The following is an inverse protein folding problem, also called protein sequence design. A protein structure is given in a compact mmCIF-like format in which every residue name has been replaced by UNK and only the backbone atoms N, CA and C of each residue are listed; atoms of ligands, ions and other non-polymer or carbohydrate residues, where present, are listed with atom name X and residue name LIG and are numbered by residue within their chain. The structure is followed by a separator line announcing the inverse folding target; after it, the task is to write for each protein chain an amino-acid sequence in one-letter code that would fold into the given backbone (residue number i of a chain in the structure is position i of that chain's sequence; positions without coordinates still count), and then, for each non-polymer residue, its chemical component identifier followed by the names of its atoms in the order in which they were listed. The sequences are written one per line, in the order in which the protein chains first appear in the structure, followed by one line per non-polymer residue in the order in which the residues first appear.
data_IF_973334493868
#
_entry.id   IF_973334493868
#
_cell.length_a   1.000
_cell.length_b   1.000
_cell.length_c   1.000
_cell.angle_alpha   90.00
_cell.angle_beta   90.00
_cell.angle_gamma   90.00
#
_symmetry.space_group_name_H-M   'P 1'
#
loop_
_entity.id
_entity.type
_entity.pdbx_description
1 polymer ?
#
# COMPACT_ATOMS: atom_id res chain seq x y z
N UNK A 1 -23.57 -0.04 7.07
CA UNK A 1 -22.91 -1.30 7.71
C UNK A 1 -23.36 -2.00 6.74
N UNK A 2 -24.42 -2.46 7.17
CA UNK A 2 -25.28 -3.94 6.47
C UNK A 2 -25.54 -3.24 5.28
N UNK A 3 -25.54 -2.33 4.51
CA UNK A 3 -25.07 -2.12 2.85
C UNK A 3 -23.92 -2.39 2.38
N UNK A 4 -22.95 -1.97 2.77
CA UNK A 4 -21.47 -2.22 2.44
C UNK A 4 -21.46 -4.10 2.78
N UNK A 5 -21.82 -4.40 3.78
CA UNK A 5 -21.71 -5.88 4.29
C UNK A 5 -21.97 -6.73 2.75
N UNK A 6 -23.60 -6.31 2.89
CA UNK A 6 -24.17 -7.28 1.39
C UNK A 6 -23.26 -6.89 0.30
N UNK A 7 -22.41 -6.04 0.10
CA UNK A 7 -21.28 -5.94 -1.13
C UNK A 7 -19.84 -6.16 -0.54
N UNK A 8 -19.71 -7.07 0.18
CA UNK A 8 -18.55 -7.82 0.79
C UNK A 8 -17.85 -6.58 1.11
N UNK A 9 -18.00 -5.85 1.77
CA UNK A 9 -17.36 -4.01 1.65
C UNK A 9 -16.90 -4.30 3.29
N UNK A 10 -15.86 -3.99 3.29
CA UNK A 10 -15.45 -3.69 4.93
C UNK A 10 -15.25 -1.92 4.96
N UNK A 11 -15.52 -1.37 6.38
CA UNK A 11 -15.95 -0.34 6.67
C UNK A 11 -15.10 0.45 7.18
N UNK A 12 -13.85 1.12 6.92
CA UNK A 12 -12.95 2.11 7.52
C UNK A 12 -13.43 3.33 8.28
N UNK A 13 -13.99 2.94 9.59
CA UNK A 13 -14.67 3.92 10.73
C UNK A 13 -13.65 4.97 11.30
N UNK A 14 -13.77 6.43 10.97
CA UNK A 14 -13.45 7.50 11.94
C UNK A 14 -14.14 7.50 12.83
N UNK A 15 -14.05 7.33 14.20
CA UNK A 15 -14.91 7.57 15.34
C UNK A 15 -15.57 9.47 15.40
N UNK A 16 -14.15 9.76 15.13
CA UNK A 16 -13.98 11.32 14.94
C UNK A 16 -12.74 11.61 14.29
N UNK A 17 -12.95 12.33 13.82
CA UNK A 17 -11.74 13.78 12.77
C UNK A 17 -10.94 14.29 14.21
N UNK A 18 -9.65 14.12 13.52
CA UNK A 18 -8.40 14.79 15.07
C UNK A 18 -9.18 16.38 15.14
N UNK A 19 -9.53 16.74 14.61
CA UNK A 19 -10.25 18.44 14.76
C UNK A 19 -10.92 18.59 16.17
N UNK A 20 -12.05 17.19 16.30
CA UNK A 20 -12.56 17.35 17.98
C UNK A 20 -11.80 17.19 19.29
N UNK A 21 -10.58 16.24 18.80
CA UNK A 21 -9.41 15.91 20.15
C UNK A 21 -8.16 16.96 19.52
N UNK A 22 -7.83 17.56 18.94
CA UNK A 22 -6.37 18.22 18.71
C UNK A 22 -6.83 19.55 18.93
N UNK A 23 -8.48 20.72 18.04
CA UNK A 23 -8.27 21.72 17.94
C UNK A 23 -9.54 22.31 18.99
N UNK A 24 -10.67 21.47 19.03
CA UNK A 24 -11.74 22.01 20.00
C UNK A 24 -11.67 21.26 20.49
N UNK A 25 -10.73 20.13 21.24
CA UNK A 25 -10.70 19.35 22.76
C UNK A 25 -12.47 19.01 23.06
N UNK A 26 -13.21 18.56 22.05
CA UNK A 26 -14.24 18.36 22.73
C UNK A 26 -14.01 17.00 23.05
N UNK A 27 -13.07 15.33 22.63
CA UNK A 27 -13.30 14.80 22.84
C UNK A 27 -11.51 15.06 24.05
N UNK A 28 -11.26 15.08 24.77
CA UNK A 28 -10.80 15.07 26.01
C UNK A 28 -10.35 13.75 26.20
N UNK A 29 -9.22 13.70 27.55
CA UNK A 29 -8.29 12.40 28.68
C UNK A 29 -9.48 12.03 29.21
N UNK A 30 -10.69 12.81 29.74
CA UNK A 30 -11.52 12.64 30.27
C UNK A 30 -13.03 12.09 30.03
N UNK A 31 -12.93 11.98 28.52
CA UNK A 31 -14.55 12.22 27.64
C UNK A 31 -13.96 11.10 26.47
N UNK A 32 -12.55 10.66 26.17
CA UNK A 32 -12.18 9.62 25.03
C UNK A 32 -12.58 8.79 25.37
N UNK A 33 -12.70 7.75 26.67
CA UNK A 33 -12.47 6.32 27.09
C UNK A 33 -14.20 6.13 26.53
N UNK A 34 -15.21 6.88 27.44
CA UNK A 34 -16.42 6.99 27.46
C UNK A 34 -17.36 7.05 25.84
N UNK A 35 -16.89 8.15 25.13
CA UNK A 35 -17.22 8.39 23.89
C UNK A 35 -16.54 6.47 23.02
N UNK A 36 -15.76 6.34 23.41
CA UNK A 36 -15.12 5.24 22.77
C UNK A 36 -15.92 3.77 22.90
N UNK A 37 -16.25 3.48 24.41
CA UNK A 37 -16.67 2.83 24.94
C UNK A 37 -18.60 2.60 24.08
N UNK A 38 -19.07 3.99 23.89
CA UNK A 38 -20.42 4.03 23.61
C UNK A 38 -20.31 3.72 21.78
N UNK A 39 -19.71 3.81 21.56
CA UNK A 39 -19.40 3.94 19.78
C UNK A 39 -18.76 2.43 19.18
N UNK A 40 -18.33 2.14 20.16
CA UNK A 40 -17.93 0.78 19.99
C UNK A 40 -18.85 -0.41 20.51
N UNK A 41 -19.30 0.27 21.69
CA UNK A 41 -20.73 -0.75 21.72
C UNK A 41 -21.65 -0.84 20.84
N UNK A 42 -21.84 0.41 20.39
CA UNK A 42 -23.37 0.48 19.32
C UNK A 42 -22.77 -0.32 17.91
N UNK A 43 -21.64 -0.26 17.92
CA UNK A 43 -21.38 -1.56 16.19
C UNK A 43 -20.51 -2.60 16.64
N UNK A 44 -20.39 -3.01 17.80
CA UNK A 44 -19.68 -4.70 17.81
C UNK A 44 -19.82 -5.74 16.82
N UNK A 45 -21.81 -5.55 16.68
CA UNK A 45 -21.79 -6.30 15.81
C UNK A 45 -22.08 -6.62 14.47
N UNK A 46 -21.08 -5.30 14.19
CA UNK A 46 -21.16 -5.41 12.38
C UNK A 46 -19.81 -5.79 12.03
N UNK A 47 -20.25 -6.79 11.09
CA UNK A 47 -18.89 -7.98 11.13
C UNK A 47 -18.10 -7.15 10.45
N UNK A 48 -18.12 -6.40 9.40
CA UNK A 48 -17.63 -5.80 8.38
C UNK A 48 -16.69 -4.08 8.84
N UNK A 49 -16.09 -3.65 9.85
CA UNK A 49 -15.64 -2.50 10.17
C UNK A 49 -14.21 -2.55 10.40
N UNK A 50 -13.25 -1.74 10.55
CA UNK A 50 -12.26 -1.51 11.49
C UNK A 50 -12.26 0.10 11.80
N UNK A 51 -11.63 0.25 12.94
CA UNK A 51 -11.84 1.62 13.79
C UNK A 51 -10.37 2.29 13.59
N UNK A 52 -10.79 3.08 12.66
CA UNK A 52 -9.60 4.47 12.18
C UNK A 52 -9.65 5.50 13.83
N UNK A 53 -8.81 5.59 14.61
CA UNK A 53 -8.32 6.54 15.21
C UNK A 53 -7.94 7.60 14.60
N UNK A 54 -7.63 8.99 15.38
CA UNK A 54 -6.95 9.86 14.80
C UNK A 54 -7.79 10.48 13.73
N UNK A 55 -7.18 11.01 12.51
CA UNK A 55 -7.82 11.56 11.71
C UNK A 55 -7.18 13.02 11.35
N UNK A 56 -6.12 13.20 10.46
CA UNK A 56 -5.56 14.26 9.42
C UNK A 56 -4.97 15.19 10.65
N UNK A 57 -4.42 14.93 11.87
CA UNK A 57 -3.76 15.75 13.05
C UNK A 57 -2.65 14.97 13.57
N UNK A 58 -1.74 15.69 14.47
CA UNK A 58 -0.50 15.13 14.67
C UNK A 58 -0.56 14.94 15.89
N UNK A 59 -0.04 13.19 16.39
CA UNK A 59 -0.30 12.57 17.82
C UNK A 59 0.47 13.53 18.92
N UNK A 60 1.06 14.22 18.56
CA UNK A 60 2.30 14.77 19.23
C UNK A 60 1.60 15.76 20.39
N UNK A 61 1.38 15.31 21.87
CA UNK A 61 0.81 15.76 22.93
C UNK A 61 -1.00 15.73 23.16
N UNK A 62 -1.40 14.61 22.43
CA UNK A 62 -2.64 14.38 22.20
C UNK A 62 -2.27 12.73 22.64
N UNK A 63 -1.38 11.83 22.72
CA UNK A 63 -0.95 10.77 22.20
C UNK A 63 -1.92 10.11 24.16
N UNK A 64 -2.42 10.75 24.84
CA UNK A 64 -2.94 10.51 26.03
C UNK A 64 -5.08 10.16 25.30
N UNK A 65 -4.83 11.09 24.77
CA UNK A 65 -6.52 11.53 24.92
C UNK A 65 -6.89 10.09 23.44
N UNK A 66 -6.31 9.75 22.55
CA UNK A 66 -6.30 8.73 21.29
C UNK A 66 -5.72 7.12 22.28
N UNK A 67 -5.24 7.47 23.16
CA UNK A 67 -4.70 5.90 23.99
C UNK A 67 -6.23 5.85 24.35
N UNK A 68 -6.87 7.01 25.35
CA UNK A 68 -8.22 6.56 25.74
C UNK A 68 -9.23 6.38 25.51
N UNK A 69 -9.35 6.93 23.78
CA UNK A 69 -10.11 6.67 22.57
C UNK A 69 -9.93 5.34 21.97
N UNK A 70 -9.15 4.76 22.16
CA UNK A 70 -8.50 3.46 21.53
C UNK A 70 -8.87 2.58 22.55
N UNK A 71 -8.80 2.73 23.77
CA UNK A 71 -9.35 1.66 25.34
C UNK A 71 -10.76 1.36 24.90
N UNK A 72 -11.14 2.99 24.89
CA UNK A 72 -12.85 2.80 24.69
C UNK A 72 -13.30 2.22 23.74
N UNK A 73 -12.90 2.26 22.60
CA UNK A 73 -13.29 1.46 21.72
C UNK A 73 -13.40 -0.34 22.29
N UNK A 74 -11.79 -0.44 22.27
CA UNK A 74 -11.82 -2.13 22.42
C UNK A 74 -12.82 -2.81 23.52
N UNK A 75 -12.67 -1.59 24.44
CA UNK A 75 -13.84 -2.01 25.80
C UNK A 75 -15.31 -2.07 25.35
N UNK A 76 -15.79 -1.21 24.81
CA UNK A 76 -17.08 -1.69 23.95
C UNK A 76 -16.86 -2.14 22.67
N UNK A 77 -16.20 -2.51 22.27
CA UNK A 77 -16.18 -3.27 21.24
C UNK A 77 -16.18 -4.76 21.06
N UNK A 78 -15.27 -4.92 22.50
CA UNK A 78 -15.34 -6.12 23.15
C UNK A 78 -13.99 -6.91 22.21
N UNK A 79 -13.16 -5.97 21.65
CA UNK A 79 -12.06 -6.63 20.86
C UNK A 79 -12.79 -7.18 19.60
N UNK A 80 -13.61 -7.28 18.82
CA UNK A 80 -13.96 -7.67 17.71
C UNK A 80 -13.73 -6.93 16.78
N UNK A 81 -13.06 -6.11 16.31
CA UNK A 81 -12.51 -5.34 15.41
C UNK A 81 -11.29 -4.72 15.37
N UNK A 82 -10.53 -4.97 14.05
CA UNK A 82 -8.62 -4.22 14.10
C UNK A 82 -9.17 -2.50 14.97
N UNK A 83 -8.11 -2.20 15.57
CA UNK A 83 -7.92 -0.65 15.23
C UNK A 83 -6.56 -0.09 15.14
N UNK A 84 -6.38 1.08 14.20
CA UNK A 84 -5.57 1.61 13.65
C UNK A 84 -6.08 3.47 13.93
N UNK A 85 -4.40 4.32 13.39
CA UNK A 85 -4.65 5.57 13.51
C UNK A 85 -4.36 6.67 12.30
N UNK A 86 -4.86 6.71 12.00
CA UNK A 86 -4.89 7.85 10.74
C UNK A 86 -3.89 9.39 11.11
N UNK A 87 -2.49 9.23 10.24
CA UNK A 87 -1.92 10.61 11.07
C UNK A 87 -2.50 11.64 10.11
N UNK A 88 -1.69 12.77 10.86
CA UNK A 88 -1.63 13.73 9.58
C UNK A 88 -0.60 13.62 7.98
N UNK A 89 -0.47 14.49 7.34
CA UNK A 89 0.59 14.87 6.04
C UNK A 89 1.70 14.55 6.70
N UNK A 90 2.62 14.09 5.72
CA UNK A 90 3.91 13.37 5.90
C UNK A 90 4.39 12.64 6.90
N UNK A 91 3.24 11.84 8.13
CA UNK A 91 3.37 10.88 8.90
C UNK A 91 3.17 9.80 8.96
N UNK A 92 3.37 8.83 9.81
CA UNK A 92 2.97 7.28 10.27
C UNK A 92 2.59 7.37 11.74
N UNK A 93 1.23 6.55 11.92
CA UNK A 93 1.28 6.37 12.95
C UNK A 93 1.85 5.24 14.06
N UNK A 94 3.05 4.89 13.07
CA UNK A 94 4.14 4.38 14.01
C UNK A 94 5.54 5.23 14.46
N UNK A 95 5.04 6.33 14.11
CA UNK A 95 6.14 7.54 14.97
C UNK A 95 5.80 7.27 16.60
N UNK A 96 4.51 7.35 17.00
CA UNK A 96 3.59 7.22 18.24
C UNK A 96 2.66 6.38 18.91
N UNK A 97 2.38 5.24 18.47
CA UNK A 97 1.84 4.10 18.68
C UNK A 97 1.83 2.61 18.38
N UNK A 98 3.45 2.76 17.59
CA UNK A 98 4.03 1.12 17.10
C UNK A 98 3.99 0.11 18.05
N UNK A 99 4.44 0.55 19.23
CA UNK A 99 4.46 -0.65 20.28
C UNK A 99 3.26 -0.26 21.44
N UNK A 100 2.14 0.51 21.29
CA UNK A 100 1.05 0.02 21.62
C UNK A 100 0.19 -0.94 21.28
N UNK A 101 -0.47 -1.75 22.05
CA UNK A 101 -0.97 -3.03 21.82
C UNK A 101 -2.31 -3.16 21.31
N UNK A 102 -3.25 -1.12 21.09
CA UNK A 102 -4.21 -1.28 20.69
C UNK A 102 -4.34 -1.14 19.45
N UNK A 103 -2.60 -1.19 18.85
CA UNK A 103 -2.61 -0.67 17.21
C UNK A 103 -2.31 -1.88 16.76
N UNK A 104 -3.91 -2.27 15.95
CA UNK A 104 -3.30 -3.45 15.26
C UNK A 104 -2.41 -3.33 13.84
N UNK A 105 -2.13 -2.68 13.32
CA UNK A 105 -1.31 -2.34 11.77
C UNK A 105 -1.24 -0.61 11.92
N UNK A 106 -0.04 -0.55 11.06
CA UNK A 106 0.38 1.14 10.85
C UNK A 106 -0.60 1.73 9.74
N UNK A 107 -0.68 2.74 9.58
CA UNK A 107 -1.37 3.75 8.90
C UNK A 107 -0.43 4.81 8.54
N UNK A 108 0.29 5.15 7.20
CA UNK A 108 0.87 6.66 6.98
C UNK A 108 0.34 7.07 5.89
N UNK A 109 0.49 8.76 6.20
CA UNK A 109 -0.28 9.60 4.96
C UNK A 109 0.77 10.46 4.32
N UNK A 110 1.42 10.42 2.90
CA UNK A 110 2.23 10.81 1.91
C UNK A 110 1.76 12.13 1.98
N UNK A 111 0.58 12.70 1.66
CA UNK A 111 -0.20 13.51 1.07
C UNK A 111 0.90 13.89 -0.18
N UNK A 112 1.27 15.45 -0.60
CA UNK A 112 2.09 15.77 -1.99
C UNK A 112 3.19 14.93 -2.01
N UNK A 113 3.82 14.13 -1.02
CA UNK A 113 5.07 13.62 -1.04
C UNK A 113 5.13 12.20 -1.47
N UNK A 114 4.48 11.75 -2.78
CA UNK A 114 4.08 10.61 -2.88
C UNK A 114 5.43 9.85 -3.98
N UNK A 115 6.07 10.36 -3.46
CA UNK A 115 7.79 9.65 -4.27
C UNK A 115 8.27 9.36 -2.91
N UNK A 116 7.81 9.39 -1.41
CA UNK A 116 7.96 9.17 -0.74
C UNK A 116 7.02 7.77 0.30
N UNK A 117 6.56 7.36 -0.79
CA UNK A 117 5.76 6.10 -0.25
C UNK A 117 6.43 4.75 0.38
N UNK A 118 7.04 4.71 -1.17
CA UNK A 118 8.43 3.40 -0.77
C UNK A 118 8.98 2.98 0.08
N UNK A 119 9.89 4.35 0.52
CA UNK A 119 10.90 4.58 1.98
C UNK A 119 10.19 4.51 2.94
N UNK A 120 9.00 5.20 3.21
CA UNK A 120 7.99 5.45 4.85
C UNK A 120 7.25 4.16 4.85
N UNK A 121 6.63 3.12 3.76
CA UNK A 121 6.14 2.38 3.93
C UNK A 121 6.98 0.87 3.99
N UNK A 122 8.84 0.76 3.46
CA UNK A 122 9.40 -0.06 4.46
C UNK A 122 10.26 0.31 4.91
N UNK A 123 10.27 1.40 6.01
CA UNK A 123 10.66 2.01 7.22
C UNK A 123 9.63 1.07 8.46
N UNK A 124 8.39 1.69 7.72
CA UNK A 124 7.18 0.93 9.10
C UNK A 124 7.41 -0.89 8.93
N UNK A 125 7.30 -1.47 8.12
CA UNK A 125 7.77 -2.85 8.09
C UNK A 125 8.52 -3.49 8.07
N UNK A 126 9.96 -2.62 8.69
CA UNK A 126 11.11 -3.00 9.40
C UNK A 126 11.14 -2.85 10.96
N UNK A 127 10.43 -2.04 11.59
CA UNK A 127 10.09 -2.29 13.03
C UNK A 127 9.45 -3.20 13.68
N UNK A 128 10.40 -3.17 14.69
CA UNK A 128 9.69 -4.57 15.75
C UNK A 128 8.86 -4.14 16.86
N UNK A 129 7.69 -5.01 17.08
CA UNK A 129 7.09 -5.62 16.50
C UNK A 129 6.58 -5.71 14.97
N UNK A 130 6.96 -6.53 14.38
CA UNK A 130 6.58 -6.56 12.75
C UNK A 130 5.11 -6.22 12.58
N UNK A 131 4.15 -5.01 11.71
CA UNK A 131 3.05 -5.00 11.90
C UNK A 131 2.67 -4.72 10.40
N UNK A 132 1.38 -4.93 9.72
CA UNK A 132 1.46 -4.51 8.53
C UNK A 132 0.75 -3.36 8.25
N UNK A 133 1.31 -2.96 7.04
CA UNK A 133 1.57 -1.02 7.21
C UNK A 133 0.65 -0.59 6.04
N UNK A 134 -0.48 0.48 5.92
CA UNK A 134 -1.14 0.80 4.85
C UNK A 134 -1.08 1.93 4.77
N UNK A 135 -0.94 2.52 3.34
CA UNK A 135 -0.37 3.61 2.70
C UNK A 135 -2.07 4.31 2.66
N UNK A 136 -2.56 5.15 3.90
CA UNK A 136 -3.76 5.07 3.78
C UNK A 136 -4.00 6.27 2.97
N UNK A 137 -3.38 7.57 3.11
CA UNK A 137 -3.72 8.91 1.70
C UNK A 137 -2.26 9.48 1.37
N UNK A 138 -2.76 9.07 -0.08
CA UNK A 138 -1.53 9.68 -0.36
C UNK A 138 -2.07 11.15 -1.48
N UNK A 139 -1.41 10.89 -2.66
CA UNK A 139 -2.24 12.39 -3.51
C UNK A 139 -3.44 11.90 -3.99
N UNK A 140 -4.42 12.62 -4.29
CA UNK A 140 -6.02 12.41 -4.27
C UNK A 140 -5.51 12.27 -6.35
N UNK A 141 -6.60 11.70 -6.73
CA UNK A 141 -6.65 11.98 -8.57
C UNK A 141 -7.07 13.25 -8.62
N UNK A 142 -6.94 13.49 -9.63
CA UNK A 142 -7.43 15.12 -10.01
C UNK A 142 -7.17 16.35 -8.98
N UNK A 143 -6.38 16.14 -7.64
CA UNK A 143 -6.19 17.13 -6.44
C UNK A 143 -5.94 18.32 -7.33
N UNK A 144 -6.57 19.71 -7.21
CA UNK A 144 -5.51 20.58 -7.07
C UNK A 144 -4.84 21.16 -6.75
N UNK A 145 -4.97 21.04 -5.32
CA UNK A 145 -4.48 21.17 -4.19
C UNK A 145 -2.80 20.93 -3.86
N UNK A 146 -2.04 19.96 -5.00
CA UNK A 146 -0.96 19.21 -4.63
C UNK A 146 -0.01 20.07 -5.67
N UNK A 147 1.27 21.04 -5.03
CA UNK A 147 2.11 21.88 -5.57
C UNK A 147 2.69 20.99 -6.99
N UNK A 148 2.57 19.87 -6.68
CA UNK A 148 3.27 18.75 -7.59
C UNK A 148 3.02 18.53 -8.84
N UNK A 149 1.72 19.18 -9.49
CA UNK A 149 0.81 18.74 -10.75
C UNK A 149 -0.27 17.77 -10.54
N UNK A 150 -0.93 18.11 -11.20
CA UNK A 150 -2.21 17.34 -11.43
C UNK A 150 -1.96 15.79 -11.27
N UNK A 151 -2.79 15.06 -10.34
CA UNK A 151 -2.30 13.72 -9.81
C UNK A 151 -3.48 12.73 -11.20
N UNK A 152 -2.70 12.82 -11.98
CA UNK A 152 -2.79 11.28 -13.22
C UNK A 152 -3.12 10.20 -12.35
N UNK A 153 -3.51 9.64 -13.59
CA UNK A 153 -4.00 7.85 -13.61
C UNK A 153 -2.50 7.61 -13.12
N UNK A 154 -1.16 7.75 -13.97
CA UNK A 154 0.29 7.09 -14.33
C UNK A 154 0.30 7.36 -12.38
N UNK A 155 0.50 8.78 -11.92
CA UNK A 155 0.88 8.77 -10.79
C UNK A 155 -0.20 8.18 -9.55
N UNK A 156 -1.42 7.86 -9.72
CA UNK A 156 -2.00 7.11 -8.79
C UNK A 156 -1.70 5.60 -9.00
N UNK A 157 -1.22 4.67 -10.30
CA UNK A 157 -0.45 3.85 -10.41
C UNK A 157 0.94 3.63 -9.67
N UNK A 158 1.64 4.59 -9.67
CA UNK A 158 2.59 4.41 -8.88
C UNK A 158 2.77 4.80 -7.59
N UNK A 159 1.88 5.45 -7.10
CA UNK A 159 1.59 5.06 -5.93
C UNK A 159 1.02 3.63 -4.98
N UNK A 160 0.24 3.45 -6.03
CA UNK A 160 -0.14 2.31 -5.73
C UNK A 160 0.81 0.49 -5.41
N UNK A 161 1.34 0.69 -6.84
CA UNK A 161 2.33 -0.06 -6.81
C UNK A 161 3.70 0.02 -5.65
N UNK A 162 4.07 1.47 -5.74
CA UNK A 162 4.95 1.40 -4.38
C UNK A 162 4.45 1.28 -3.18
N UNK A 163 3.28 1.48 -3.01
CA UNK A 163 3.04 1.09 -1.88
C UNK A 163 2.69 -0.68 -1.66
N UNK A 164 2.58 -1.60 -2.08
CA UNK A 164 2.85 -2.65 -2.50
C UNK A 164 3.98 -3.62 -2.39
N UNK A 165 4.60 -3.06 -3.15
CA UNK A 165 6.36 -3.15 -3.73
C UNK A 165 7.15 -3.25 -2.29
N UNK A 166 6.24 -2.44 -1.64
CA UNK A 166 7.33 -2.14 -0.37
C UNK A 166 7.09 -2.97 0.61
N UNK A 167 6.03 -3.84 0.61
CA UNK A 167 5.12 -4.83 1.38
C UNK A 167 4.01 -4.41 2.14
N UNK A 168 3.69 -2.80 1.94
CA UNK A 168 2.13 -2.63 2.67
C UNK A 168 1.11 -2.98 1.52
N UNK A 169 0.25 -2.20 2.21
CA UNK A 169 -1.14 -1.99 1.20
C UNK A 169 -1.54 -0.53 1.04
N UNK A 170 -2.64 -0.50 -0.38
CA UNK A 170 -2.95 1.12 -0.57
C UNK A 170 -4.69 1.12 -0.37
N UNK A 171 -4.87 2.27 -0.41
CA UNK A 171 -6.16 3.04 -0.28
C UNK A 171 -5.97 4.53 -1.05
N UNK A 172 -6.93 4.21 -2.18
CA UNK A 172 -6.68 5.23 -3.28
C UNK A 172 -7.91 6.30 -3.32
N UNK A 173 -7.71 7.72 -3.45
CA UNK A 173 -8.92 8.74 -2.83
C UNK A 173 -8.62 9.37 -4.51
N UNK A 174 -9.99 10.10 -4.53
CA UNK A 174 -10.26 11.01 -5.65
C UNK A 174 -10.52 12.54 -4.90
N UNK A 175 -10.50 13.55 -5.59
CA UNK A 175 -10.32 14.97 -5.03
C UNK A 175 -11.92 15.41 -4.94
N UNK A 176 -12.74 15.01 -6.17
CA UNK A 176 -13.98 15.65 -6.38
C UNK A 176 -14.82 14.84 -5.74
N UNK A 177 -14.48 13.60 -5.34
CA UNK A 177 -15.17 12.22 -4.61
C UNK A 177 -15.06 12.36 -2.69
N UNK A 178 -13.65 12.77 -2.22
CA UNK A 178 -13.94 12.90 -0.86
C UNK A 178 -15.02 14.43 -0.65
N UNK A 179 -14.57 15.17 -1.38
CA UNK A 179 -15.36 16.83 -1.11
C UNK A 179 -16.98 16.53 -1.32
N UNK A 180 -17.41 15.33 -1.70
CA UNK A 180 -18.89 15.52 -2.22
C UNK A 180 -19.04 16.49 -3.30
N UNK A 181 -18.17 16.90 -4.36
CA UNK A 181 -18.47 17.98 -5.16
C UNK A 181 -19.67 17.61 -6.17
N UNK A 182 -20.39 18.57 -6.58
CA UNK A 182 -21.54 17.74 -7.85
C UNK A 182 -20.54 17.59 -8.94
N UNK A 183 -21.59 16.03 -9.26
CA UNK A 183 -21.11 15.53 -10.01
C UNK A 183 -19.90 14.22 -10.10
N UNK A 184 -19.85 14.06 -8.36
CA UNK A 184 -18.89 13.01 -7.82
C UNK A 184 -18.70 11.70 -8.22
N UNK A 185 -20.02 11.52 -8.74
CA UNK A 185 -20.74 9.98 -8.75
C UNK A 185 -19.84 9.89 -10.27
N UNK A 186 -19.22 10.16 -10.97
CA UNK A 186 -18.47 10.31 -12.45
C UNK A 186 -17.44 9.85 -12.23
N UNK A 187 -16.59 10.33 -10.78
CA UNK A 187 -15.30 9.97 -10.59
C UNK A 187 -15.09 8.60 -10.19
N UNK A 188 -16.09 8.05 -10.21
CA UNK A 188 -15.93 5.96 -9.56
C UNK A 188 -15.30 5.55 -10.79
N UNK A 189 -15.69 6.23 -12.63
CA UNK A 189 -15.27 5.89 -13.45
C UNK A 189 -14.00 6.23 -13.48
N UNK A 190 -13.09 7.06 -12.75
CA UNK A 190 -12.19 7.93 -13.28
C UNK A 190 -11.17 6.86 -13.55
N UNK A 191 -9.85 7.13 -14.59
CA UNK A 191 -9.07 6.06 -14.89
C UNK A 191 -8.35 5.71 -13.63
N UNK A 192 -7.56 6.67 -12.32
CA UNK A 192 -7.16 5.63 -11.54
C UNK A 192 -7.54 4.56 -10.82
N UNK A 193 -8.94 4.97 -10.88
CA UNK A 193 -9.75 4.09 -9.85
C UNK A 193 -9.96 2.59 -10.75
N UNK A 194 -10.18 2.40 -11.79
CA UNK A 194 -10.18 1.30 -12.58
C UNK A 194 -8.90 0.19 -12.30
N UNK A 195 -7.89 1.89 -12.69
CA UNK A 195 -6.26 0.92 -12.49
C UNK A 195 -6.11 0.41 -10.99
N UNK A 196 -6.60 0.87 -10.16
CA UNK A 196 -6.41 0.26 -8.56
C UNK A 196 -6.92 -1.07 -8.57
N UNK A 197 -8.40 -1.23 -9.04
CA UNK A 197 -8.76 -2.48 -9.13
C UNK A 197 -7.84 -3.57 -10.00
N UNK A 198 -7.71 -2.71 -11.07
CA UNK A 198 -6.60 -3.85 -11.99
C UNK A 198 -5.47 -4.20 -11.56
N UNK A 199 -4.78 -3.57 -10.40
CA UNK A 199 -3.77 -4.04 -9.68
C UNK A 199 -3.85 -5.13 -8.74
N UNK A 200 -5.15 -5.06 -8.04
CA UNK A 200 -5.97 -5.98 -6.98
C UNK A 200 -5.86 -7.38 -7.95
N UNK A 201 -6.31 -7.16 -9.31
CA UNK A 201 -6.75 -8.32 -9.77
C UNK A 201 -5.17 -8.95 -10.49
N UNK A 202 -4.28 -8.18 -10.34
CA UNK A 202 -3.29 -8.65 -11.07
C UNK A 202 -2.34 -9.50 -9.16
N UNK A 203 -2.30 -8.95 -8.22
CA UNK A 203 -2.11 -9.29 -7.70
C UNK A 203 -2.61 -10.52 -7.02
N UNK A 204 -3.96 -10.70 -7.21
CA UNK A 204 -4.74 -11.75 -6.99
C UNK A 204 -4.33 -13.31 -7.83
N UNK A 205 -4.20 -12.96 -8.89
CA UNK A 205 -3.44 -14.03 -9.47
C UNK A 205 -2.13 -14.44 -9.17
N UNK A 206 -1.63 -14.10 -7.91
CA UNK A 206 -0.35 -14.40 -7.56
C UNK A 206 -0.50 -14.88 -6.18
N UNK A 207 0.48 -15.44 -5.52
CA UNK A 207 0.72 -15.71 -3.90
C UNK A 207 1.65 -14.65 -3.54
N UNK A 208 0.96 -13.30 -3.21
CA UNK A 208 1.40 -11.96 -2.70
C UNK A 208 1.88 -11.61 -1.73
N UNK A 209 1.16 -12.93 -0.90
CA UNK A 209 1.59 -13.02 0.54
C UNK A 209 2.73 -13.30 1.11
N UNK A 210 3.57 -14.11 -0.83
CA UNK A 210 4.96 -14.95 -0.39
C UNK A 210 5.49 -13.91 -0.86
N UNK A 211 5.23 -12.51 -1.52
CA UNK A 211 6.51 -11.28 -2.02
C UNK A 211 6.45 -10.99 -0.64
N UNK A 212 8.12 -10.64 -0.91
CA UNK A 212 8.57 -9.78 0.28
C UNK A 212 9.84 -8.83 -0.90
N UNK A 213 9.55 -7.70 0.31
CA UNK A 213 10.64 -6.50 -1.30
C UNK A 213 12.21 -7.04 -0.94
N UNK A 214 12.42 -7.20 -2.21
CA UNK A 214 13.82 -7.37 -2.31
C UNK A 214 14.71 -6.68 -3.87
N UNK A 215 15.39 -5.30 -3.77
CA UNK A 215 15.74 -4.46 -4.46
C UNK A 215 17.25 -4.94 -5.27
N UNK A 216 17.94 -5.82 -4.13
CA UNK A 216 18.59 -6.53 -5.08
C UNK A 216 18.95 -7.83 -6.27
N UNK A 217 17.48 -7.38 -6.75
CA UNK A 217 17.34 -8.50 -7.84
C UNK A 217 17.73 -7.66 -9.01
N UNK A 218 17.99 -6.40 -8.70
CA UNK A 218 18.42 -5.11 -10.03
C UNK A 218 20.16 -5.18 -9.62
N UNK A 219 20.46 -5.34 -10.89
CA UNK A 219 22.08 -4.92 -11.18
C UNK A 219 22.29 -3.70 -11.45
N UNK A 220 21.46 -3.19 -12.08
CA UNK A 220 21.34 -1.86 -12.98
C UNK A 220 19.71 -1.04 -13.36
N UNK A 221 19.45 -0.16 -12.95
CA UNK A 221 18.44 0.57 -13.04
C UNK A 221 17.45 0.91 -12.04
N UNK A 222 17.53 0.93 -10.79
CA UNK A 222 17.07 0.88 -9.93
C UNK A 222 16.21 2.22 -9.68
N UNK A 223 16.60 3.52 -10.25
CA UNK A 223 15.79 4.85 -10.26
C UNK A 223 16.38 5.42 -8.83
N UNK A 224 15.54 6.39 -8.52
CA UNK A 224 15.34 6.75 -7.30
C UNK A 224 13.95 7.99 -7.37
N UNK A 225 13.22 8.44 -6.14
CA UNK A 225 12.09 8.90 -6.07
C UNK A 225 11.29 8.86 -6.64
N UNK A 226 10.67 9.66 -8.21
CA UNK A 226 9.80 9.59 -8.79
C UNK A 226 9.91 8.77 -9.72
N UNK A 227 10.97 7.87 -10.21
CA UNK A 227 11.35 7.01 -11.18
C UNK A 227 12.13 5.71 -10.34
N UNK A 228 11.91 5.45 -9.51
CA UNK A 228 11.96 4.45 -8.55
C UNK A 228 11.43 3.32 -8.92
N UNK A 229 12.10 2.61 -9.49
CA UNK A 229 11.71 0.65 -9.82
C UNK A 229 12.09 0.15 -9.00
N UNK A 230 10.87 -0.78 -8.46
CA UNK A 230 10.92 -1.53 -7.52
C UNK A 230 10.81 -3.12 -7.96
N UNK A 231 10.85 -4.24 -6.94
CA UNK A 231 11.42 -5.79 -7.05
C UNK A 231 10.63 -6.24 -5.63
N UNK A 232 10.08 -7.08 -5.77
CA UNK A 232 9.82 -7.96 -5.00
C UNK A 232 10.06 -9.30 -5.22
N UNK A 233 10.20 -10.62 -4.20
CA UNK A 233 10.56 -11.86 -4.98
C UNK A 233 10.07 -12.48 -3.72
N UNK A 234 9.27 -13.93 -4.23
CA UNK A 234 8.91 -15.23 -3.32
C UNK A 234 9.83 -15.54 -2.50
N UNK A 235 8.94 -15.73 -1.05
CA UNK A 235 10.25 -16.11 -0.15
C UNK A 235 10.93 -17.95 -0.62
N UNK A 236 10.26 -18.48 -1.19
CA UNK A 236 10.41 -20.13 -2.17
C UNK A 236 11.37 -19.51 -3.21
N UNK A 237 11.67 -18.08 -3.50
CA UNK A 237 12.24 -17.98 -4.76
C UNK A 237 12.03 -18.33 -5.62
N UNK A 238 11.07 -19.15 -6.15
CA UNK A 238 9.95 -19.09 -7.87
C UNK A 238 9.53 -17.95 -8.17
N UNK A 239 9.51 -16.72 -7.90
CA UNK A 239 8.52 -16.19 -8.35
C UNK A 239 9.31 -14.39 -8.33
N UNK A 240 9.87 -13.64 -9.00
CA UNK A 240 9.99 -12.28 -8.96
C UNK A 240 9.17 -11.57 -9.71
N UNK A 241 8.59 -10.49 -9.23
CA UNK A 241 7.45 -9.41 -9.63
C UNK A 241 8.18 -8.21 -9.66
N UNK A 242 8.65 -7.14 -10.59
CA UNK A 242 9.89 -5.90 -10.98
C UNK A 242 8.01 -4.78 -10.99
N UNK A 243 8.34 -3.82 -10.70
CA UNK A 243 7.70 -2.69 -11.41
C UNK A 243 8.38 -2.06 -11.32
N UNK A 244 8.17 -1.38 -13.10
CA UNK A 244 8.77 -0.37 -13.46
C UNK A 244 8.13 1.41 -14.15
N UNK A 245 8.79 2.37 -12.93
CA UNK A 245 7.64 2.91 -12.71
C UNK A 245 7.87 4.29 -13.96
N UNK A 246 8.44 4.09 -14.48
CA UNK A 246 8.76 4.78 -16.03
C UNK A 246 9.54 3.82 -16.99
N UNK A 247 9.59 4.78 -18.24
CA UNK A 247 9.98 3.61 -19.47
C UNK A 247 11.71 3.72 -19.41
N UNK A 248 12.35 2.77 -18.94
CA UNK A 248 13.71 2.63 -18.56
C UNK A 248 13.85 1.28 -19.38
N UNK A 249 14.94 0.83 -19.16
CA UNK A 249 16.31 -0.10 -19.01
C UNK A 249 16.65 -0.93 -18.03
N UNK A 250 16.40 -1.71 -17.71
CA UNK A 250 17.35 -2.28 -16.41
C UNK A 250 17.91 -3.83 -16.76
N UNK A 251 18.85 -3.96 -15.64
CA UNK A 251 19.86 -4.91 -15.94
C UNK A 251 19.19 -6.13 -14.27
N UNK A 252 18.46 -7.13 -14.51
CA UNK A 252 17.92 -7.71 -13.24
C UNK A 252 18.81 -9.21 -13.31
N UNK A 253 18.88 -9.86 -12.37
CA UNK A 253 19.83 -10.79 -11.54
C UNK A 253 19.01 -12.09 -11.50
N UNK A 254 18.92 -13.18 -13.11
CA UNK A 254 18.18 -13.97 -12.96
C UNK A 254 18.50 -15.01 -11.98
N UNK A 255 19.34 -15.20 -11.56
CA UNK A 255 19.71 -16.11 -9.91
C UNK A 255 19.03 -15.60 -9.45
N UNK A 256 18.61 -14.76 -8.96
CA UNK A 256 17.40 -14.78 -7.79
C UNK A 256 16.30 -15.89 -8.11
N UNK A 257 15.73 -15.89 -9.22
CA UNK A 257 14.58 -17.05 -9.33
C UNK A 257 15.72 -18.34 -9.13
N UNK A 258 14.98 -19.44 -8.09
CA UNK A 258 15.80 -20.28 -8.20
C UNK A 258 15.35 -21.81 -8.60
N UNK A 259 15.04 -21.46 -9.98
CA UNK A 259 14.55 -22.62 -11.29
C UNK A 259 15.72 -22.37 -12.20
N UNK A 260 15.75 -23.53 -13.17
CA UNK A 260 16.48 -23.42 -14.10
C UNK A 260 16.18 -22.69 -15.08
N UNK A 261 15.09 -22.88 -15.75
CA UNK A 261 14.44 -21.68 -16.62
C UNK A 261 13.47 -20.83 -16.06
N UNK A 262 13.19 -20.32 -16.49
CA UNK A 262 12.50 -18.14 -16.19
C UNK A 262 11.77 -17.87 -17.24
N UNK A 263 10.60 -17.85 -17.21
CA UNK A 263 9.54 -17.30 -18.09
C UNK A 263 8.99 -15.83 -17.67
N UNK A 264 9.11 -15.43 -19.08
CA UNK A 264 9.37 -13.67 -18.18
C UNK A 264 8.11 -13.14 -19.13
N UNK A 265 7.30 -12.51 -18.42
CA UNK A 265 5.89 -11.81 -18.79
C UNK A 265 5.59 -10.11 -18.88
N UNK A 266 5.42 -9.80 -19.53
CA UNK A 266 5.13 -8.22 -19.70
C UNK A 266 3.61 -7.97 -18.76
N UNK A 267 3.20 -7.72 -18.15
CA UNK A 267 1.93 -6.82 -17.51
C UNK A 267 1.99 -5.37 -17.53
N UNK A 268 1.06 -4.52 -18.33
CA UNK A 268 0.53 -3.27 -18.30
C UNK A 268 -0.44 -2.96 -17.18
N UNK A 269 0.41 -2.09 -16.46
CA UNK A 269 -0.72 -1.66 -15.31
C UNK A 269 -2.07 -1.17 -15.35
N UNK A 270 -1.90 -0.20 -16.52
CA UNK A 270 -2.84 0.56 -17.40
C UNK A 270 -4.11 -0.47 -17.41
N UNK A 271 -3.93 -1.32 -18.15
CA UNK A 271 -4.88 -1.91 -19.27
C UNK A 271 -5.16 -3.42 -18.74
N UNK A 272 -4.25 -4.24 -17.49
CA UNK A 272 -4.22 -5.17 -17.64
C UNK A 272 -3.33 -6.17 -18.74
N UNK A 273 -3.08 -5.73 -19.47
CA UNK A 273 -2.51 -6.31 -20.98
C UNK A 273 -1.34 -7.02 -20.60
N UNK A 274 -1.33 -8.60 -21.32
CA UNK A 274 -0.01 -9.38 -20.55
C UNK A 274 0.69 -9.66 -22.04
N UNK A 275 1.95 -9.76 -21.96
CA UNK A 275 2.64 -9.79 -23.15
C UNK A 275 4.37 -10.81 -22.80
N UNK A 276 4.33 -11.94 -23.39
CA UNK A 276 5.35 -12.83 -23.37
C UNK A 276 6.76 -12.23 -23.33
N UNK A 277 7.93 -11.92 -22.51
CA UNK A 277 8.95 -11.66 -22.69
C UNK A 277 10.27 -12.65 -23.16
N UNK A 278 9.73 -13.57 -23.27
CA UNK A 278 10.83 -14.85 -23.45
C UNK A 278 11.07 -15.84 -21.86
N UNK A 279 11.89 -17.11 -22.56
CA UNK A 279 12.59 -17.79 -21.20
C UNK A 279 13.47 -17.78 -21.44
N UNK A 280 14.54 -17.72 -19.86
CA UNK A 280 15.81 -17.07 -19.65
C UNK A 280 16.28 -18.49 -18.80
N UNK A 281 17.83 -18.41 -19.00
CA UNK A 281 18.17 -19.25 -17.95
C UNK A 281 18.85 -18.44 -16.70
N UNK A 282 17.85 -19.16 -15.23
CA UNK A 282 18.35 -18.02 -13.95
C UNK A 282 20.14 -17.97 -14.01
N UNK A 283 20.94 -19.35 -14.18
CA UNK A 283 22.41 -19.11 -13.81
C UNK A 283 22.03 -20.27 -12.44
N UNK A 284 21.14 -20.66 -12.40
CA UNK A 284 20.75 -21.96 -10.92
C UNK A 284 20.57 -22.94 -11.77
N UNK A 285 20.51 -24.02 -10.66
CA UNK A 285 20.54 -25.33 -11.34
C UNK A 285 21.20 -25.90 -12.58
N UNK A 286 22.39 -25.43 -12.46
CA UNK A 286 22.73 -25.39 -13.88
C UNK A 286 24.08 -26.58 -13.76
N UNK A 287 24.12 -27.25 -12.54
CA UNK A 287 25.23 -28.64 -12.51
C UNK A 287 26.36 -28.06 -11.76
N UNK A 288 26.86 -26.44 -11.76
CA UNK A 288 27.63 -26.24 -10.36
C UNK A 288 27.23 -25.98 -8.82
N UNK A 289 27.88 -25.63 -7.91
CA UNK A 289 27.98 -25.54 -7.08
C UNK A 289 27.33 -24.05 -6.54
N UNK A 290 27.67 -23.04 -7.37
CA UNK A 290 26.80 -21.86 -7.26
C UNK A 290 26.31 -21.30 -8.37
N UNK A 291 25.56 -20.44 -8.22
CA UNK A 291 24.62 -19.37 -9.15
C UNK A 291 25.68 -18.79 -10.16
N UNK A 292 25.52 -18.53 -11.31
CA UNK A 292 26.36 -18.33 -12.09
C UNK A 292 25.56 -16.68 -12.09
N UNK A 293 26.06 -15.49 -11.63
CA UNK A 293 25.79 -13.60 -11.96
C UNK A 293 25.16 -13.26 -12.96
N UNK A 294 24.35 -14.18 -13.55
CA UNK A 294 24.17 -13.59 -15.12
C UNK A 294 22.84 -12.58 -14.75
N UNK A 295 23.28 -11.72 -15.25
CA UNK A 295 21.84 -10.91 -15.95
C UNK A 295 21.51 -10.80 -17.21
N UNK A 296 20.36 -9.97 -16.90
CA UNK A 296 19.97 -9.78 -18.41
C UNK A 296 18.91 -8.88 -18.48
N UNK A 297 18.85 -8.25 -19.70
CA UNK A 297 18.09 -6.98 -19.90
C UNK A 297 16.62 -6.95 -19.81
N UNK A 298 16.06 -6.12 -19.73
CA UNK A 298 14.73 -6.27 -19.85
C UNK A 298 14.57 -4.69 -19.90
N UNK A 299 13.79 -3.79 -21.46
CA UNK A 299 12.96 -2.56 -21.55
C UNK A 299 11.73 -2.80 -21.35
N UNK A 300 11.27 -1.35 -21.04
CA UNK A 300 10.09 -1.41 -20.90
C UNK A 300 9.00 -1.29 -22.25
N UNK A 301 8.09 -2.13 -22.42
CA UNK A 301 7.30 -2.37 -23.74
C UNK A 301 6.83 -0.98 -24.54
N UNK A 302 7.29 -0.71 -25.86
CA UNK A 302 7.29 0.31 -26.62
C UNK A 302 6.37 1.66 -25.91
N UNK A 303 5.40 2.00 -26.15
CA UNK A 303 4.61 3.39 -25.76
C UNK A 303 4.13 2.98 -23.91
N UNK A 304 4.79 2.10 -23.75
CA UNK A 304 3.79 2.17 -21.95
C UNK A 304 4.31 2.94 -21.08
N UNK A 305 3.48 3.97 -20.66
CA UNK A 305 4.51 4.40 -19.11
C UNK A 305 4.93 4.21 -18.20
N UNK A 306 3.92 2.75 -17.76
CA UNK A 306 5.07 2.22 -16.64
C UNK A 306 4.67 0.70 -16.85
N UNK A 307 5.28 -0.51 -16.19
CA UNK A 307 5.27 -1.91 -16.57
C UNK A 307 5.64 -2.85 -15.68
N UNK A 308 4.75 -3.70 -15.06
CA UNK A 308 5.49 -4.72 -14.28
C UNK A 308 5.79 -6.18 -14.92
N UNK A 309 6.99 -6.35 -14.49
CA UNK A 309 7.65 -7.80 -15.27
C UNK A 309 7.21 -8.85 -14.26
N UNK A 310 6.51 -10.07 -14.50
CA UNK A 310 6.62 -11.33 -13.75
C UNK A 310 7.69 -12.17 -14.72
N UNK A 311 8.40 -12.63 -13.51
CA UNK A 311 9.52 -13.29 -13.49
C UNK A 311 9.22 -15.14 -12.99
N UNK A 312 8.80 -15.75 -13.59
CA UNK A 312 8.74 -17.45 -13.04
C UNK A 312 9.25 -18.61 -13.33
N UNK A 313 9.70 -19.08 -12.31
CA UNK A 313 10.45 -20.04 -13.03
C UNK A 313 9.77 -21.18 -12.87
N UNK A 314 10.35 -22.02 -14.00
CA UNK A 314 9.53 -23.43 -14.50
C UNK A 314 9.95 -24.32 -14.18
N UNK A 315 9.21 -24.99 -13.65
CA UNK A 315 8.75 -26.62 -12.97
C UNK A 315 9.26 -27.72 -13.66
N UNK A 316 10.31 -28.13 -13.77
CA UNK A 316 10.63 -29.63 -14.83
C UNK A 316 9.84 -30.44 -14.05
#
# INVERSE_FOLDING_TARGET
MELANQQGLVLALLPTVGAFVNDNRIINSTKACQYGQWVGARYRNARNIIWINGGDRAAAGFETEYRELARGLREGDQGAHLITFHPCGGRSSSQYFHTDDWLDFNMLQTWCDWHEIYPAVISDMQLSPVKPTVMCEGAYEDGPEYPTGPITPLIVRRQAWWSVMAGGSHTYGQNQMWRMEPGWEKTLDSPGAAQVCLMKQILAGLKWWELIPDQSVFSTGVGSERTLNTAMRSVTGDCVLVYLSSQCNVFLYMSKIAAKHVKATWINPASGKRQEAGVFLSGNHNGKNFPDNRTELFSTPGHWEDAILLLEGEVE
#
